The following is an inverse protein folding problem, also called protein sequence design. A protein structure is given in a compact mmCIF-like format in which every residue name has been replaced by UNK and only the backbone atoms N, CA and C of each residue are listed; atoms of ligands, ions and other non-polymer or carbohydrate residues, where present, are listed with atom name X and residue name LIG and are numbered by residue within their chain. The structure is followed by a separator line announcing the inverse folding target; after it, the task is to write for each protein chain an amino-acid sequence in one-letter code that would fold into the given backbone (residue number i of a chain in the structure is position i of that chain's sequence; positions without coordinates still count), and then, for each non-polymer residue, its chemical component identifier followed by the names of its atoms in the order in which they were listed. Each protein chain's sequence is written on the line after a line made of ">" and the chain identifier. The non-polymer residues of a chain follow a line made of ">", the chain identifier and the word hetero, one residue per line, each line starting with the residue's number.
data_IF_304003993266
#
_entry.id   IF_304003993266
#
_cell.length_a   1.000
_cell.length_b   1.000
_cell.length_c   1.000
_cell.angle_alpha   90.00
_cell.angle_beta   90.00
_cell.angle_gamma   90.00
#
_symmetry.space_group_name_H-M   'P 1'
#
loop_
_entity.id
_entity.type
_entity.pdbx_description
1 polymer ?
#
# COMPACT_ATOMS: atom_id res chain seq x y z
N UNK A 1 39.50 7.89 -50.61
CA UNK A 1 38.82 7.98 -49.72
C UNK A 1 37.77 6.76 -49.68
N UNK A 2 37.04 6.82 -50.75
CA UNK A 2 35.90 5.47 -50.80
C UNK A 2 36.80 4.47 -50.11
N UNK A 3 37.80 3.80 -51.54
CA UNK A 3 38.15 2.39 -50.98
C UNK A 3 38.51 2.24 -49.65
N UNK A 4 38.70 3.18 -49.31
CA UNK A 4 39.29 2.87 -47.55
C UNK A 4 38.00 2.24 -46.04
N UNK A 5 36.87 2.85 -46.84
CA UNK A 5 35.92 3.19 -46.11
C UNK A 5 35.60 1.46 -46.83
N UNK A 6 35.46 0.90 -48.10
CA UNK A 6 34.63 -0.36 -48.54
C UNK A 6 35.83 -1.04 -47.46
N UNK A 7 37.04 -1.21 -47.66
CA UNK A 7 37.76 -2.56 -47.31
C UNK A 7 37.90 -2.68 -45.27
N UNK A 8 37.87 -1.75 -44.69
CA UNK A 8 37.28 -1.43 -43.37
C UNK A 8 36.27 -1.86 -42.79
N UNK A 9 34.89 -1.62 -43.60
CA UNK A 9 33.48 -1.97 -43.31
C UNK A 9 33.27 -3.59 -43.76
N UNK A 10 33.87 -4.04 -45.47
CA UNK A 10 33.90 -5.23 -45.80
C UNK A 10 34.42 -6.52 -45.02
N UNK A 11 35.28 -6.31 -44.66
CA UNK A 11 36.32 -7.73 -44.21
C UNK A 11 36.24 -7.90 -42.93
N UNK A 12 35.48 -9.20 -42.51
CA UNK A 12 35.32 -9.09 -40.92
C UNK A 12 34.00 -8.42 -40.33
N UNK A 13 33.21 -7.82 -41.06
CA UNK A 13 31.92 -7.64 -40.54
C UNK A 13 30.97 -7.96 -39.64
N UNK A 14 31.18 -9.44 -39.86
CA UNK A 14 30.53 -10.53 -38.85
C UNK A 14 30.51 -10.51 -37.78
N UNK A 15 32.42 -10.67 -37.18
CA UNK A 15 32.09 -10.33 -36.22
C UNK A 15 31.46 -8.63 -35.43
N UNK A 16 31.84 -7.77 -35.94
CA UNK A 16 31.86 -6.35 -35.44
C UNK A 16 30.01 -6.81 -35.25
N UNK A 17 29.49 -7.41 -36.42
CA UNK A 17 27.79 -7.51 -36.31
C UNK A 17 27.02 -8.18 -35.03
N UNK A 18 28.71 -9.28 -34.58
CA UNK A 18 27.69 -10.17 -33.45
C UNK A 18 28.39 -8.98 -32.16
N UNK A 19 29.27 -9.04 -31.91
CA UNK A 19 29.22 -7.98 -31.03
C UNK A 19 28.19 -7.09 -30.42
N UNK A 20 28.06 -6.14 -31.45
CA UNK A 20 26.68 -5.20 -31.24
C UNK A 20 25.60 -5.82 -31.16
N UNK A 21 25.20 -7.08 -31.74
CA UNK A 21 23.50 -7.75 -31.49
C UNK A 21 23.77 -8.31 -30.38
N UNK A 22 25.21 -8.70 -29.59
CA UNK A 22 25.02 -9.21 -28.40
C UNK A 22 25.20 -8.05 -27.03
N UNK A 23 25.90 -7.03 -27.29
CA UNK A 23 25.32 -5.55 -26.78
C UNK A 23 24.20 -5.70 -26.78
N UNK A 24 23.39 -5.20 -27.71
CA UNK A 24 21.59 -5.06 -27.67
C UNK A 24 20.99 -5.90 -27.06
N UNK A 25 21.38 -7.52 -27.13
CA UNK A 25 20.40 -8.30 -26.31
C UNK A 25 20.97 -8.25 -24.85
N UNK A 26 22.32 -7.77 -24.28
CA UNK A 26 22.46 -7.35 -23.07
C UNK A 26 21.61 -6.59 -22.70
N UNK A 27 21.81 -5.11 -23.39
CA UNK A 27 21.30 -3.86 -22.71
C UNK A 27 19.62 -4.04 -23.08
N UNK A 28 19.04 -4.77 -24.00
CA UNK A 28 17.35 -4.81 -23.65
C UNK A 28 17.34 -5.78 -22.11
N UNK A 29 17.86 -6.60 -21.97
CA UNK A 29 18.13 -7.90 -21.08
C UNK A 29 18.17 -6.52 -19.60
N UNK A 30 18.84 -5.43 -19.40
CA UNK A 30 18.98 -4.95 -18.39
C UNK A 30 17.90 -3.57 -18.41
N UNK A 31 17.25 -3.52 -19.74
CA UNK A 31 16.28 -2.18 -19.67
C UNK A 31 15.03 -3.40 -19.17
N UNK A 32 14.75 -4.34 -19.27
CA UNK A 32 13.21 -5.10 -19.27
C UNK A 32 12.71 -5.19 -17.67
N UNK A 33 13.41 -4.38 -17.12
CA UNK A 33 13.34 -4.68 -15.65
C UNK A 33 12.05 -3.37 -15.48
N UNK A 34 10.90 -3.22 -16.13
CA UNK A 34 9.99 -2.28 -15.67
C UNK A 34 9.12 -2.42 -14.69
N UNK A 35 9.80 -2.74 -13.67
CA UNK A 35 9.03 -2.84 -12.03
C UNK A 35 9.15 -0.87 -11.65
N UNK A 36 7.61 -0.29 -11.49
CA UNK A 36 7.96 0.55 -11.00
C UNK A 36 7.16 -0.08 -9.02
N UNK A 37 8.12 1.17 -8.44
CA UNK A 37 7.37 1.21 -7.05
C UNK A 37 6.74 2.69 -6.42
N UNK A 38 6.27 2.43 -6.03
CA UNK A 38 5.11 3.70 -5.55
C UNK A 38 4.64 3.35 -3.96
N UNK A 39 4.76 4.48 -3.56
CA UNK A 39 4.32 4.85 -2.45
C UNK A 39 2.82 5.58 -2.18
N UNK A 40 1.69 4.91 -1.65
CA UNK A 40 0.59 5.14 -1.37
C UNK A 40 -0.26 5.53 0.32
N UNK A 41 -0.38 6.29 0.75
CA UNK A 41 -1.28 5.91 2.16
C UNK A 41 -2.61 5.36 2.07
N UNK A 42 -2.43 4.32 2.55
CA UNK A 42 -4.12 3.24 2.83
C UNK A 42 -4.79 3.96 4.13
N UNK A 43 -5.71 4.22 4.22
CA UNK A 43 -6.80 4.06 4.94
C UNK A 43 -7.36 3.29 5.99
N UNK A 44 -7.18 2.89 7.19
CA UNK A 44 -7.06 1.75 8.14
C UNK A 44 -8.56 2.17 8.56
N UNK A 45 -9.82 0.77 8.03
CA UNK A 45 -11.23 0.42 8.68
C UNK A 45 -10.67 -0.57 9.80
N UNK A 46 -11.43 0.07 10.97
CA UNK A 46 -12.11 -1.50 11.93
C UNK A 46 -12.45 -2.05 11.25
N UNK A 47 -12.71 -3.36 12.17
CA UNK A 47 -13.54 -4.12 11.76
C UNK A 47 -13.82 -4.90 13.15
N UNK A 48 -15.45 -5.22 13.38
CA UNK A 48 -15.67 -5.74 14.25
C UNK A 48 -15.56 -4.89 15.90
N UNK A 49 -15.99 -3.83 15.71
CA UNK A 49 -15.69 -2.77 16.71
C UNK A 49 -16.50 -3.35 17.93
N UNK A 50 -15.51 -3.66 19.41
CA UNK A 50 -16.34 -4.11 20.50
C UNK A 50 -17.13 -2.80 21.16
N UNK A 51 -18.69 -3.25 21.20
CA UNK A 51 -19.41 -2.20 21.72
C UNK A 51 -19.60 -1.74 23.13
N UNK A 52 -18.63 -2.20 23.75
CA UNK A 52 -18.54 -1.70 25.15
C UNK A 52 -16.88 -0.94 25.63
N UNK A 53 -15.83 -1.50 24.04
CA UNK A 53 -15.08 -0.21 24.39
C UNK A 53 -14.90 1.27 23.69
N UNK A 54 -13.99 2.00 23.85
CA UNK A 54 -13.32 2.85 22.88
C UNK A 54 -11.90 3.21 22.78
N UNK A 55 -11.89 3.82 21.88
CA UNK A 55 -10.34 4.04 21.59
C UNK A 55 -10.24 5.59 22.34
N UNK A 56 -9.40 5.52 23.34
CA UNK A 56 -8.90 6.71 23.99
C UNK A 56 -7.75 7.50 23.22
N UNK A 57 -6.62 7.06 22.65
CA UNK A 57 -5.76 7.65 21.93
C UNK A 57 -6.05 8.10 20.92
N UNK A 58 -4.73 8.74 20.40
CA UNK A 58 -4.84 9.24 19.20
C UNK A 58 -3.89 8.92 18.21
N UNK A 59 -4.89 7.20 17.75
CA UNK A 59 -4.08 6.38 16.30
C UNK A 59 -4.13 7.24 15.40
N UNK A 60 -3.22 6.72 14.50
CA UNK A 60 -2.71 7.38 12.93
C UNK A 60 -4.16 6.53 12.22
N UNK A 61 -4.86 7.43 11.81
CA UNK A 61 -5.66 6.31 10.60
C UNK A 61 -5.59 6.16 8.87
N UNK A 62 -3.93 6.20 8.60
CA UNK A 62 -3.46 6.20 7.81
C UNK A 62 -2.15 5.16 7.64
N UNK A 63 -1.84 4.15 7.43
CA UNK A 63 -0.67 3.92 7.01
C UNK A 63 -0.14 3.62 5.69
N UNK A 64 1.54 4.34 5.26
CA UNK A 64 2.18 4.14 4.28
C UNK A 64 3.00 2.58 3.81
N UNK A 65 1.91 2.36 2.40
CA UNK A 65 1.95 1.16 1.65
C UNK A 65 3.33 1.03 0.54
N UNK A 66 4.50 0.59 0.50
CA UNK A 66 5.80 0.65 -0.54
C UNK A 66 5.04 -0.32 -1.35
N UNK A 67 4.66 0.04 -2.66
CA UNK A 67 3.90 -1.17 -3.34
C UNK A 67 4.77 -1.25 -4.80
N UNK A 68 4.94 -2.35 -5.14
CA UNK A 68 5.80 -2.54 -6.85
C UNK A 68 5.31 -3.54 -7.50
N UNK A 69 5.05 -2.78 -9.01
CA UNK A 69 4.82 -3.86 -9.86
C UNK A 69 4.89 -3.25 -11.41
N UNK A 70 4.38 -4.04 -12.21
CA UNK A 70 4.55 -3.41 -13.45
C UNK A 70 3.83 -2.20 -13.67
N UNK A 71 4.71 -1.56 -14.31
CA UNK A 71 4.11 0.30 -14.46
C UNK A 71 2.77 -0.22 -15.10
N UNK A 72 1.95 -0.68 -15.95
CA UNK A 72 0.53 -1.30 -17.12
C UNK A 72 -0.28 -1.06 -15.60
N UNK A 73 0.39 -1.87 -14.19
CA UNK A 73 -0.77 -2.88 -13.64
C UNK A 73 -1.04 -1.71 -12.60
N UNK A 74 0.07 -0.85 -11.91
CA UNK A 74 0.09 0.06 -11.26
C UNK A 74 -0.71 1.44 -11.35
N UNK A 75 -0.75 1.56 -13.60
CA UNK A 75 -1.75 3.19 -13.40
C UNK A 75 -2.91 2.67 -13.43
N UNK A 76 -2.84 1.34 -13.83
CA UNK A 76 -4.67 0.85 -14.00
C UNK A 76 -5.57 0.65 -12.45
N UNK A 77 -4.58 0.43 -11.27
CA UNK A 77 -5.14 0.01 -10.59
C UNK A 77 -5.65 1.62 -9.35
N UNK A 78 -6.83 1.38 -9.18
CA UNK A 78 -7.14 2.11 -8.26
C UNK A 78 -6.60 2.27 -7.14
N UNK A 79 -5.62 3.38 -6.50
CA UNK A 79 -5.27 3.43 -5.09
C UNK A 79 -6.11 3.20 -3.73
N UNK A 80 -7.35 3.94 -4.33
CA UNK A 80 -8.19 4.69 -3.20
C UNK A 80 -8.84 3.49 -2.53
N UNK A 81 -9.25 2.15 -3.24
CA UNK A 81 -9.98 0.93 -3.07
C UNK A 81 -8.57 -0.11 -2.24
N UNK A 82 -7.72 0.29 -2.27
CA UNK A 82 -6.17 -0.38 -1.43
C UNK A 82 -6.86 0.09 0.34
N UNK A 83 -6.85 -0.61 0.84
CA UNK A 83 -7.78 -0.50 2.16
C UNK A 83 -6.94 -1.67 3.23
N UNK A 84 -6.90 -0.86 4.38
CA UNK A 84 -6.38 -1.71 5.70
C UNK A 84 -7.64 -2.04 6.63
N UNK A 85 -7.44 -3.52 6.49
CA UNK A 85 -8.80 -3.78 7.94
C UNK A 85 -7.93 -4.68 8.75
N UNK A 86 -8.47 -4.19 10.21
CA UNK A 86 -7.93 -4.50 11.17
C UNK A 86 -9.00 -4.45 11.89
N UNK A 87 -9.21 -6.15 12.58
CA UNK A 87 -10.01 -7.06 13.20
C UNK A 87 -9.70 -7.12 14.53
N UNK A 88 -10.64 -5.96 15.27
CA UNK A 88 -10.92 -5.70 16.64
C UNK A 88 -11.37 -6.26 17.68
N UNK A 89 -11.86 -8.13 17.36
CA UNK A 89 -13.03 -9.01 17.98
C UNK A 89 -11.72 -9.29 19.52
N UNK A 90 -10.28 -9.77 18.83
CA UNK A 90 -9.55 -10.04 20.42
C UNK A 90 -9.28 -8.71 20.75
N UNK A 91 -9.32 -7.98 21.06
CA UNK A 91 -9.16 -6.50 21.87
C UNK A 91 -9.51 -6.79 23.17
N UNK A 92 -8.86 -6.42 24.24
CA UNK A 92 -8.98 -6.17 25.64
C UNK A 92 -8.59 -5.12 26.08
N UNK A 93 -9.21 -4.53 27.27
CA UNK A 93 -9.49 -2.93 27.94
C UNK A 93 -8.03 -3.11 28.60
N UNK A 94 -7.23 -1.93 27.78
CA UNK A 94 -5.83 -1.27 28.23
C UNK A 94 -4.98 -1.04 26.98
N UNK A 95 -3.67 -1.24 26.80
CA UNK A 95 -2.38 -1.11 26.02
C UNK A 95 -2.83 -2.10 24.83
N UNK A 96 -3.29 -1.95 23.41
CA UNK A 96 -3.47 -3.19 22.68
C UNK A 96 -1.88 -2.68 21.57
N UNK A 97 -1.12 -3.90 21.07
CA UNK A 97 0.47 -3.78 19.97
C UNK A 97 -1.14 -4.42 19.01
N UNK A 98 -1.14 -3.85 17.98
CA UNK A 98 -1.74 -4.47 16.85
C UNK A 98 -0.92 -4.42 15.84
N UNK A 99 0.01 -5.68 15.55
CA UNK A 99 0.98 -6.04 14.17
C UNK A 99 0.02 -6.00 12.51
N UNK A 100 0.95 -5.22 12.04
CA UNK A 100 -0.01 -5.12 10.12
C UNK A 100 0.95 -5.82 9.64
N UNK A 101 0.14 -6.46 9.21
CA UNK A 101 0.68 -7.74 8.15
C UNK A 101 0.36 -7.26 6.43
N UNK A 102 0.36 -8.05 5.64
CA UNK A 102 0.19 -8.20 4.45
C UNK A 102 -1.33 -8.72 4.43
N UNK A 103 -1.54 -9.64 5.02
CA UNK A 103 -2.86 -10.22 5.26
C UNK A 103 -3.85 -9.72 4.83
N UNK A 104 -3.60 -8.16 6.25
CA UNK A 104 -5.06 -7.22 6.47
C UNK A 104 -5.16 -6.03 5.51
N UNK A 105 -4.10 -6.81 4.08
CA UNK A 105 -4.41 -5.11 2.88
C UNK A 105 -5.12 -6.28 2.00
N UNK A 106 -6.48 -5.02 1.59
CA UNK A 106 -7.55 -5.81 0.60
C UNK A 106 -7.24 -5.08 -0.85
N UNK A 107 -7.73 -5.20 -1.57
CA UNK A 107 -7.96 -4.82 -2.96
C UNK A 107 -6.74 -4.91 -3.68
N UNK A 108 -5.59 -5.72 -3.36
CA UNK A 108 -4.29 -5.81 -4.35
C UNK A 108 -4.31 -6.09 -5.73
N UNK A 109 -4.24 -6.01 -6.66
CA UNK A 109 -4.69 -6.70 -7.52
C UNK A 109 -3.16 -7.73 -8.21
N UNK A 110 -2.79 -8.97 -8.54
CA UNK A 110 -2.45 -10.04 -9.22
C UNK A 110 -0.69 -8.78 -9.84
N UNK A 111 -0.22 -8.84 -9.90
CA UNK A 111 1.29 -8.83 -10.51
C UNK A 111 1.73 -7.35 -9.74
N UNK A 112 1.02 -7.05 -8.12
CA UNK A 112 1.70 -6.00 -7.63
C UNK A 112 2.10 -6.85 -6.00
N UNK A 113 3.20 -6.78 -5.67
CA UNK A 113 3.71 -7.21 -4.16
C UNK A 113 4.31 -5.72 -3.51
N UNK A 114 3.55 -5.77 -2.24
CA UNK A 114 4.10 -5.17 -0.75
C UNK A 114 5.43 -5.24 -0.72
N UNK A 115 6.31 -4.27 -0.86
CA UNK A 115 8.01 -4.15 -0.40
C UNK A 115 7.77 -4.14 1.22
N UNK A 116 6.88 -2.99 1.65
CA UNK A 116 7.38 -1.87 2.88
C UNK A 116 6.10 -1.56 3.68
N UNK A 117 5.72 -2.02 4.67
CA UNK A 117 4.54 -1.07 5.62
C UNK A 117 4.70 -0.08 6.63
N UNK A 118 5.02 1.16 6.82
CA UNK A 118 5.10 1.89 7.76
C UNK A 118 3.85 2.66 8.31
N UNK A 119 3.72 2.08 9.69
CA UNK A 119 4.41 1.52 10.47
C UNK A 119 4.07 0.54 10.70
N UNK A 120 4.90 -0.64 11.09
CA UNK A 120 4.27 -2.06 11.20
C UNK A 120 3.67 -2.43 12.22
N UNK A 121 3.18 -1.87 13.27
CA UNK A 121 2.42 -1.90 14.52
C UNK A 121 1.85 -0.20 15.12
N UNK A 122 0.82 -0.89 15.10
CA UNK A 122 -0.46 0.14 16.01
C UNK A 122 -0.48 -0.13 17.57
N UNK A 123 -0.16 0.91 18.37
CA UNK A 123 -0.53 0.75 19.89
C UNK A 123 -2.04 1.81 19.99
N UNK A 124 -2.88 0.71 20.26
CA UNK A 124 -4.15 1.36 20.75
C UNK A 124 -4.69 1.05 22.05
N UNK A 125 -5.24 2.14 22.68
CA UNK A 125 -5.27 2.09 23.95
C UNK A 125 -7.06 2.02 24.29
N UNK A 126 -7.60 1.03 24.90
CA UNK A 126 -8.93 0.89 24.92
C UNK A 126 -9.76 1.29 26.09
N UNK A 127 -10.44 1.79 26.53
CA UNK A 127 -11.59 2.04 28.16
C UNK A 127 -12.85 1.51 27.50
N UNK A 128 -13.47 1.41 28.66
CA UNK A 128 -14.75 1.02 28.28
C UNK A 128 -15.60 2.66 28.32
N UNK A 129 -16.65 2.43 27.73
CA UNK A 129 -17.62 3.51 27.16
C UNK A 129 -18.46 3.05 28.62
N UNK A 130 -18.35 4.57 29.21
CA UNK A 130 -18.93 4.85 30.24
C UNK A 130 -20.13 5.37 29.49
N UNK A 131 -21.04 4.61 29.31
CA UNK A 131 -22.44 5.10 28.80
C UNK A 131 -22.90 6.23 29.91
N UNK A 132 -22.46 7.60 30.22
CA UNK A 132 -23.02 8.52 30.47
C UNK A 132 -24.00 8.71 30.32
N UNK A 133 -25.65 7.90 31.20
CA UNK A 133 -26.89 8.15 30.68
C UNK A 133 -27.11 9.49 31.24
N UNK A 134 -26.95 10.28 30.38
CA UNK A 134 -27.57 11.55 30.28
C UNK A 134 -28.79 11.39 30.52
N UNK A 135 -29.65 11.73 31.56
CA UNK A 135 -31.00 11.63 31.25
C UNK A 135 -31.64 12.43 30.70
N UNK A 136 -32.32 12.02 29.35
CA UNK A 136 -32.73 12.86 28.44
C UNK A 136 -34.15 13.38 29.40
N UNK A 137 -33.88 14.49 30.18
CA UNK A 137 -34.88 15.55 30.67
C UNK A 137 -36.10 15.94 29.51
N UNK A 138 -36.96 14.55 30.28
CA UNK A 138 -37.90 14.70 29.37
C UNK A 138 -38.88 16.20 29.86
N UNK A 139 -38.46 16.85 28.67
CA UNK A 139 -39.13 18.53 28.86
C UNK A 139 -40.40 18.16 28.34
N UNK A 140 -40.98 17.54 29.48
CA UNK A 140 -43.09 17.59 29.23
C UNK A 140 -43.03 19.55 29.68
N UNK A 141 -42.67 20.00 28.51
CA UNK A 141 -43.52 21.81 29.29
C UNK A 141 -45.02 21.74 28.22
N UNK A 142 -45.91 20.56 28.76
CA UNK A 142 -47.31 20.85 28.96
C UNK A 142 -47.21 22.12 29.82
N UNK A 143 -48.27 23.61 29.68
CA UNK A 143 -48.88 24.20 30.31
C UNK A 143 -48.63 25.82 30.58
N UNK A 144 -48.39 26.24 29.46
CA UNK A 144 -49.32 28.16 29.74
C UNK A 144 -49.39 28.53 28.52
N UNK A 145 -50.53 28.58 27.28
CA UNK A 145 -50.94 29.37 27.46
C UNK A 145 -52.73 29.22 27.13
#
# INVERSE_FOLDING_TARGET
>A
MKELLRNLFINKWQYKLAALKTAFILWFYVVSEQNLTINISAPIEFLNFPSDLKITNKVRNTIELLLQGRRDIINKMDKKEIKVQIDLSNVRKGKNNISISTLQIKNVPKGVSIINITPTGLTIDFDKIEVESTPLTQSKEEKRQ
#
